data_IF_645117568812
#
_entry.id   IF_645117568812
#
_cell.length_a   1.000
_cell.length_b   1.000
_cell.length_c   1.000
_cell.angle_alpha   90.00
_cell.angle_beta   90.00
_cell.angle_gamma   90.00
#
_symmetry.space_group_name_H-M   'P 1'
#
loop_
_entity.id
_entity.type
_entity.pdbx_description
1 polymer ?
#
# COMPACT_ATOMS: atom_id res chain seq x y z
N UNK A 1 -8.89 3.00 1.47
CA UNK A 1 -7.74 2.53 1.16
C UNK A 1 -6.95 2.62 -0.27
N UNK A 2 -6.18 3.37 -0.51
CA UNK A 2 -5.38 3.13 -1.61
C UNK A 2 -4.29 1.52 -2.27
N UNK A 3 -4.54 1.07 -2.78
CA UNK A 3 -4.24 0.25 -3.55
C UNK A 3 -3.36 -0.17 -5.06
N UNK A 4 -1.75 0.15 -4.62
CA UNK A 4 -1.05 0.02 -5.88
C UNK A 4 -0.34 -1.26 -5.98
N UNK A 5 -0.66 -1.54 -6.85
CA UNK A 5 0.04 -2.81 -7.67
C UNK A 5 -0.29 -2.99 -8.93
N UNK A 6 0.93 -3.17 -9.59
CA UNK A 6 0.77 -3.50 -11.69
C UNK A 6 0.03 -4.61 -11.98
N UNK A 7 0.31 -5.79 -11.15
CA UNK A 7 -0.03 -6.72 -11.29
C UNK A 7 -1.44 -7.31 -11.20
N UNK A 8 -2.43 -7.59 -12.41
CA UNK A 8 -4.21 -6.59 -12.50
C UNK A 8 -4.55 -8.15 -11.52
N UNK A 9 -4.19 -9.62 -11.42
CA UNK A 9 -4.33 -10.68 -10.22
C UNK A 9 -4.48 -10.53 -9.10
N UNK A 10 -3.11 -10.06 -8.93
CA UNK A 10 -3.14 -9.55 -7.39
C UNK A 10 -3.84 -8.54 -7.12
N UNK A 11 -3.69 -7.52 -8.06
CA UNK A 11 -4.19 -5.88 -7.62
C UNK A 11 -5.77 -6.53 -7.27
N UNK A 12 -6.47 -6.82 -8.12
CA UNK A 12 -8.17 -7.59 -8.01
C UNK A 12 -8.45 -8.67 -6.74
N UNK A 13 -7.22 -9.32 -6.43
CA UNK A 13 -7.25 -10.63 -5.15
C UNK A 13 -7.01 -9.30 -4.03
N UNK A 14 -6.59 -9.13 -4.00
CA UNK A 14 -6.09 -7.56 -3.15
C UNK A 14 -7.22 -6.92 -2.34
N UNK A 15 -8.13 -6.57 -3.63
CA UNK A 15 -9.51 -5.89 -3.28
C UNK A 15 -10.46 -6.20 -3.09
N UNK A 16 -10.78 -7.70 -3.43
CA UNK A 16 -11.51 -8.13 -3.28
C UNK A 16 -11.55 -8.74 -2.26
N UNK A 17 -10.13 -9.11 -1.62
CA UNK A 17 -10.32 -9.85 0.02
C UNK A 17 -10.47 -8.46 1.17
N UNK A 18 -9.85 -7.21 0.73
CA UNK A 18 -10.30 -6.13 1.69
C UNK A 18 -11.27 -5.56 1.48
N UNK A 19 -12.29 -6.01 0.71
CA UNK A 19 -13.74 -5.29 0.37
C UNK A 19 -14.11 -6.47 1.48
N UNK A 20 -14.08 -7.69 1.37
CA UNK A 20 -14.78 -8.63 1.90
C UNK A 20 -14.57 -8.43 3.62
N UNK A 21 -13.56 -7.91 4.02
CA UNK A 21 -13.41 -7.39 5.51
C UNK A 21 -13.83 -6.41 5.87
N UNK A 22 -14.43 -5.80 4.60
CA UNK A 22 -15.36 -4.34 4.97
C UNK A 22 -14.54 -2.90 4.91
N UNK A 23 -13.94 -2.77 4.31
CA UNK A 23 -13.14 -1.69 3.68
C UNK A 23 -12.73 -1.54 2.69
N UNK A 24 -13.22 0.00 2.36
CA UNK A 24 -13.16 0.58 1.02
C UNK A 24 -11.95 0.92 0.04
N UNK A 25 -12.03 0.02 -0.75
CA UNK A 25 -10.12 0.37 -1.77
C UNK A 25 -10.22 1.46 -3.10
N UNK A 26 -9.93 1.93 -2.71
CA UNK A 26 -9.10 3.34 -4.03
C UNK A 26 -8.39 2.53 -4.59
N UNK A 27 -8.93 2.33 -6.14
CA UNK A 27 -7.96 2.10 -7.20
C UNK A 27 -8.73 0.15 -7.42
N UNK A 28 -7.48 -1.06 -7.33
CA UNK A 28 -6.61 -0.46 -7.56
C UNK A 28 -5.37 0.65 -8.82
N UNK A 29 -4.56 1.27 -8.22
CA UNK A 29 -3.99 1.76 -9.50
C UNK A 29 -2.41 1.11 -9.79
N UNK A 30 -2.32 0.71 -11.07
CA UNK A 30 -1.34 0.00 -11.88
C UNK A 30 0.14 0.90 -11.99
N UNK A 31 -0.08 2.38 -11.95
CA UNK A 31 1.10 3.23 -12.06
C UNK A 31 1.03 4.35 -11.18
N UNK A 32 2.09 5.02 -11.09
CA UNK A 32 2.55 6.77 -10.05
C UNK A 32 1.19 7.17 -10.31
N UNK A 33 1.01 7.85 -11.32
CA UNK A 33 0.47 8.54 -11.42
C UNK A 33 -0.99 8.81 -11.38
N UNK A 34 -1.32 7.32 -12.11
CA UNK A 34 -3.10 7.26 -11.34
C UNK A 34 -3.32 6.89 -10.04
N UNK A 35 -2.02 6.57 -8.88
CA UNK A 35 -2.13 6.79 -7.90
C UNK A 35 -2.26 7.95 -6.94
N UNK A 36 -1.28 8.67 -7.16
CA UNK A 36 -1.36 10.73 -7.12
C UNK A 36 -3.02 10.96 -7.43
N UNK A 37 -3.36 10.63 -8.71
CA UNK A 37 -4.58 10.97 -9.17
C UNK A 37 -5.49 10.78 -7.61
N UNK A 38 -5.68 9.60 -8.08
CA UNK A 38 -6.59 8.84 -6.67
C UNK A 38 -6.91 9.05 -5.52
N UNK A 39 -5.33 9.48 -5.03
CA UNK A 39 -5.17 9.85 -3.67
C UNK A 39 -5.22 11.43 -3.47
N UNK A 40 -5.40 12.60 -4.75
CA UNK A 40 -6.00 13.96 -4.44
C UNK A 40 -7.57 13.99 -4.32
N UNK A 41 -8.14 13.07 -4.74
CA UNK A 41 -9.61 12.74 -5.34
C UNK A 41 -10.43 12.09 -4.21
N UNK A 42 -9.91 11.16 -3.41
CA UNK A 42 -10.38 11.09 -2.50
C UNK A 42 -9.51 10.37 -0.70
N UNK A 43 -10.02 11.06 0.21
CA UNK A 43 -9.54 10.60 1.37
C UNK A 43 -9.12 9.30 1.45
N UNK A 44 -7.59 9.00 1.96
CA UNK A 44 -7.15 8.28 2.28
C UNK A 44 -7.18 7.51 3.99
N UNK A 45 -7.24 6.46 4.31
CA UNK A 45 -6.84 5.94 6.17
C UNK A 45 -5.06 5.82 5.49
N UNK A 46 -4.86 4.64 4.59
CA UNK A 46 -3.58 4.02 4.44
C UNK A 46 -3.47 3.83 2.80
N UNK A 47 -2.27 3.43 2.32
CA UNK A 47 -1.58 3.41 1.13
C UNK A 47 -1.31 1.78 1.03
N UNK A 48 -1.69 0.84 0.25
CA UNK A 48 -0.52 -0.24 0.26
C UNK A 48 -0.20 -0.27 -1.36
N UNK A 49 1.46 0.07 -1.36
CA UNK A 49 2.21 0.05 -2.68
C UNK A 49 3.05 -1.31 -2.66
N UNK A 50 3.50 -1.64 -3.59
CA UNK A 50 4.33 -2.61 -4.11
C UNK A 50 5.29 -1.73 -4.86
N UNK A 51 6.77 -1.93 -4.11
CA UNK A 51 7.83 -1.16 -4.23
C UNK A 51 8.46 -0.96 -5.68
N UNK A 52 8.23 -2.25 -6.67
CA UNK A 52 8.38 -2.53 -7.71
C UNK A 52 7.00 -2.11 -9.10
N UNK A 53 6.42 -1.42 -9.38
CA UNK A 53 5.98 -1.31 -10.68
C UNK A 53 6.40 -1.15 -12.14
N UNK A 54 6.13 -2.22 -12.65
CA UNK A 54 6.94 -2.81 -13.77
C UNK A 54 8.02 -1.98 -14.63
N UNK A 55 9.36 -2.35 -13.44
CA UNK A 55 10.14 -2.66 -13.24
C UNK A 55 10.68 -1.12 -12.57
N UNK A 56 9.54 -0.11 -12.32
CA UNK A 56 9.88 1.27 -11.98
C UNK A 56 9.81 1.06 -10.28
N UNK A 57 10.78 1.33 -9.72
CA UNK A 57 10.29 1.52 -8.09
C UNK A 57 9.78 2.60 -7.87
N UNK A 58 9.15 2.04 -6.42
CA UNK A 58 7.74 3.60 -6.39
C UNK A 58 7.84 4.14 -4.99
N UNK A 59 9.59 4.50 -5.00
CA UNK A 59 10.18 5.35 -4.08
C UNK A 59 9.07 6.82 -3.92
N UNK A 60 9.33 6.95 -5.36
CA UNK A 60 8.79 8.48 -5.16
C UNK A 60 7.09 8.56 -4.58
N UNK A 61 6.66 7.51 -4.94
CA UNK A 61 5.01 7.73 -4.71
C UNK A 61 4.78 7.19 -3.35
N UNK A 62 5.80 6.31 -2.89
CA UNK A 62 5.77 6.31 -1.59
C UNK A 62 6.24 7.58 -0.71
N UNK A 63 7.07 8.61 -0.77
CA UNK A 63 7.69 9.44 0.40
C UNK A 63 6.45 10.77 -0.26
N UNK A 64 5.67 10.97 -1.64
CA UNK A 64 5.13 11.60 -1.56
C UNK A 64 3.64 11.58 -0.82
N UNK A 65 2.89 10.00 -0.69
CA UNK A 65 2.07 9.75 0.17
C UNK A 65 2.61 9.96 1.75
N UNK A 66 3.87 9.78 1.79
CA UNK A 66 4.24 9.63 3.40
C UNK A 66 3.81 10.89 3.60
N UNK A 67 4.79 12.16 3.34
CA UNK A 67 4.64 13.52 2.86
C UNK A 67 3.31 14.02 3.32
N UNK A 68 2.35 13.51 2.53
CA UNK A 68 0.80 13.94 2.72
C UNK A 68 0.34 13.61 4.30
N UNK A 69 0.82 12.63 4.46
CA UNK A 69 0.30 12.08 6.20
C UNK A 69 -0.63 10.52 5.80
N UNK A 70 -0.28 9.88 5.04
CA UNK A 70 -0.74 8.98 4.22
C UNK A 70 0.08 7.90 4.46
N UNK A 71 -0.32 7.23 5.71
CA UNK A 71 0.48 5.72 6.04
C UNK A 71 0.46 4.89 4.94
N UNK A 72 1.91 4.05 4.68
CA UNK A 72 2.83 3.48 3.66
C UNK A 72 2.43 2.26 4.14
N UNK A 73 1.72 0.75 3.26
CA UNK A 73 2.18 0.05 3.98
C UNK A 73 3.01 -0.63 2.65
N UNK A 74 3.97 -0.91 2.61
CA UNK A 74 5.40 -1.39 1.45
C UNK A 74 5.05 -3.15 1.30
N UNK A 75 4.94 -3.32 0.27
CA UNK A 75 4.71 -4.49 -0.55
C UNK A 75 5.96 -5.24 -1.28
N UNK A 76 6.99 -6.24 -0.74
CA UNK A 76 8.34 -6.18 -1.33
C UNK A 76 8.73 -7.97 -2.01
N UNK A 77 9.05 -7.74 -2.66
CA UNK A 77 9.35 -9.38 -2.89
C UNK A 77 11.01 -9.33 -2.93
N UNK A 78 11.70 -8.39 -2.60
CA UNK A 78 12.89 -8.41 -2.24
C UNK A 78 13.00 -8.63 -1.10
N UNK A 79 14.56 -9.13 -0.98
CA UNK A 79 15.03 -9.16 0.51
C UNK A 79 15.84 -8.48 1.13
N UNK A 80 16.75 -7.54 0.39
CA UNK A 80 17.29 -7.06 0.98
C UNK A 80 16.82 -5.13 0.03
N UNK A 81 16.22 -4.48 1.64
CA UNK A 81 15.39 -3.21 1.26
C UNK A 81 16.29 -1.93 1.42
N UNK A 82 16.47 -1.41 0.77
CA UNK A 82 16.87 0.05 1.05
C UNK A 82 16.67 0.93 2.52
N UNK A 83 17.48 0.64 3.75
CA UNK A 83 17.31 1.09 4.94
C UNK A 83 15.81 2.15 5.12
N UNK A 84 15.96 3.23 4.03
CA UNK A 84 15.31 4.29 4.16
C UNK A 84 13.67 3.47 4.29
N UNK A 85 13.63 2.34 3.91
CA UNK A 85 12.40 2.01 3.83
C UNK A 85 11.20 1.83 5.31
N UNK A 86 12.19 1.74 6.42
CA UNK A 86 11.50 1.41 7.37
C UNK A 86 10.91 2.54 7.39
N UNK A 87 11.22 3.88 7.57
CA UNK A 87 10.37 5.44 7.49
C UNK A 87 8.80 4.76 7.77
N UNK A 88 8.39 3.66 6.56
CA UNK A 88 7.18 3.52 6.44
C UNK A 88 6.46 3.12 7.39
N UNK A 89 5.00 2.64 7.19
CA UNK A 89 4.42 2.30 8.52
C UNK A 89 4.46 0.58 8.55
N UNK A 90 4.88 0.00 7.55
CA UNK A 90 4.95 -1.41 7.53
C UNK A 90 5.67 -2.23 6.33
N UNK A 91 6.19 -2.90 6.37
CA UNK A 91 6.97 -3.79 5.21
C UNK A 91 6.60 -5.10 5.44
N UNK A 92 5.33 -5.72 4.22
CA UNK A 92 5.08 -7.03 3.93
C UNK A 92 6.02 -7.68 2.65
N UNK A 93 6.55 -8.65 3.16
CA UNK A 93 7.32 -9.63 2.00
C UNK A 93 6.33 -11.06 1.48
N UNK A 94 6.51 -10.61 -0.10
CA UNK A 94 6.16 -11.78 -0.66
C UNK A 94 6.59 -13.41 -0.50
N UNK A 95 6.09 -13.99 -0.70
CA UNK A 95 4.53 -14.23 -0.08
C UNK A 95 4.23 -13.84 0.91
N UNK A 96 3.11 -13.59 1.18
CA UNK A 96 2.77 -13.30 2.55
C UNK A 96 0.76 -14.07 2.85
N UNK A 97 0.56 -14.15 4.04
CA UNK A 97 -0.98 -14.31 3.61
C UNK A 97 -2.01 -13.93 3.88
N UNK A 98 -3.38 -14.10 3.69
CA UNK A 98 -4.38 -12.94 4.13
C UNK A 98 -4.35 -12.32 5.74
N UNK A 99 -3.85 -13.40 6.38
CA UNK A 99 -3.75 -12.82 7.90
C UNK A 99 -3.21 -11.74 7.86
N UNK A 100 -1.79 -12.27 7.70
CA UNK A 100 -0.95 -11.47 7.90
C UNK A 100 -0.79 -9.81 7.14
N UNK A 101 -1.48 -9.69 5.81
CA UNK A 101 -2.36 -8.68 5.58
C UNK A 101 -3.03 -7.82 6.33
N UNK A 102 -3.93 -8.73 6.70
CA UNK A 102 -5.65 -8.08 7.42
C UNK A 102 -4.55 -7.58 8.69
N UNK A 103 -3.98 -8.56 9.58
CA UNK A 103 -3.04 -7.79 10.82
C UNK A 103 -2.18 -6.79 10.50
N UNK A 104 -1.66 -6.92 9.70
CA UNK A 104 -1.09 -5.78 9.02
C UNK A 104 -1.57 -4.07 9.36
N UNK A 105 -2.79 -4.21 7.99
CA UNK A 105 -3.42 -2.90 8.08
C UNK A 105 -4.26 -3.00 8.85
N UNK A 106 -5.11 -3.84 10.12
CA UNK A 106 -5.62 -3.34 11.40
C UNK A 106 -4.80 -2.56 12.60
N UNK A 107 -3.25 -3.11 12.35
CA UNK A 107 -2.20 -2.51 13.29
C UNK A 107 -1.76 -1.10 12.80
N UNK A 108 -2.08 -0.86 11.46
CA UNK A 108 -1.36 0.44 10.99
C UNK A 108 -2.76 1.55 10.95
N UNK A 109 -3.73 1.23 10.79
CA UNK A 109 -4.81 2.37 10.92
C UNK A 109 -4.83 2.56 12.47
N UNK A 110 -4.73 1.59 13.84
CA UNK A 110 -5.05 1.56 14.57
C UNK A 110 -3.85 2.86 15.59
N UNK A 111 -2.85 2.81 14.72
CA UNK A 111 -1.51 3.75 15.55
C UNK A 111 -1.65 5.07 14.45
N UNK A 112 -2.12 4.70 13.56
CA UNK A 112 -2.67 5.87 13.06
C UNK A 112 -3.15 6.77 13.92
N UNK A 113 -4.38 6.88 14.12
CA UNK A 113 -5.56 7.05 14.74
C UNK A 113 -5.02 7.84 16.13
N UNK A 114 -4.24 7.09 16.80
CA UNK A 114 -4.04 7.37 18.17
C UNK A 114 -3.25 9.03 18.51
N UNK A 115 -3.88 9.40 19.10
CA UNK A 115 -3.78 11.14 19.61
C UNK A 115 -2.08 11.32 19.80
#
# INVERSE_FOLDING_TARGET
MLVVEDGWQVADALKLFLEQMGMIVVGPAAAPDDARRLALECPLELAIVDVNLKGEMAYELMEWLHDRGTPVIVISGYHNLPPHLKRYSAILRKPFTPDALLTTVRQTIARHRRP
#
